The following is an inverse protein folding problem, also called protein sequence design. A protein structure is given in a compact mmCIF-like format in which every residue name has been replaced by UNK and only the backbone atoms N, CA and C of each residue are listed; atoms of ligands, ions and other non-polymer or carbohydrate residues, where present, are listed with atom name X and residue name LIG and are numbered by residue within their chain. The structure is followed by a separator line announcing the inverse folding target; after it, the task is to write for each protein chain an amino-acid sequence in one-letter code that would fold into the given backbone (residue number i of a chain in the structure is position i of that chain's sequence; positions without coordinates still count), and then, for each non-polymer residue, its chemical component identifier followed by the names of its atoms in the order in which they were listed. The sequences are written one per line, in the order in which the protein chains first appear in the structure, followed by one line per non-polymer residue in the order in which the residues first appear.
data_IF_102133006821
#
_entry.id   IF_102133006821
#
_cell.length_a   1.000
_cell.length_b   1.000
_cell.length_c   1.000
_cell.angle_alpha   90.00
_cell.angle_beta   90.00
_cell.angle_gamma   90.00
#
_symmetry.space_group_name_H-M   'P 1'
#
loop_
_entity.id
_entity.type
_entity.pdbx_description
1 polymer ?
#
# COMPACT_ATOMS: atom_id res chain seq x y z
N UNK A 1 -47.68 41.31 6.42
CA UNK A 1 -46.44 40.61 5.89
C UNK A 1 -45.29 41.03 5.13
N UNK A 2 -45.48 42.23 5.07
CA UNK A 2 -44.15 43.07 4.81
C UNK A 2 -42.77 43.30 5.47
N UNK A 3 -43.26 43.54 6.80
CA UNK A 3 -42.05 43.27 7.70
C UNK A 3 -41.63 42.33 8.12
N UNK A 4 -41.87 41.23 7.85
CA UNK A 4 -41.37 39.39 8.30
C UNK A 4 -40.20 39.72 7.27
N UNK A 5 -40.47 40.01 6.14
CA UNK A 5 -39.17 40.10 4.47
C UNK A 5 -38.34 40.91 4.98
N UNK A 6 -38.88 42.02 5.50
CA UNK A 6 -37.29 43.18 5.63
C UNK A 6 -35.97 42.49 6.59
N UNK A 7 -36.90 41.95 7.84
CA UNK A 7 -35.92 41.33 8.91
C UNK A 7 -35.43 40.61 8.33
N UNK A 8 -35.94 39.51 7.18
CA UNK A 8 -34.85 38.34 7.00
C UNK A 8 -33.46 38.97 6.22
N UNK A 9 -34.42 39.86 5.28
CA UNK A 9 -33.37 40.20 3.68
C UNK A 9 -31.85 41.18 4.65
N UNK A 10 -32.33 42.00 5.97
CA UNK A 10 -31.55 42.91 6.71
C UNK A 10 -30.38 41.80 7.43
N UNK A 11 -30.95 40.53 7.93
CA UNK A 11 -29.58 39.35 8.73
C UNK A 11 -29.21 38.79 7.55
N UNK A 12 -29.66 38.33 6.65
CA UNK A 12 -28.76 38.10 5.60
C UNK A 12 -27.41 38.91 5.35
N UNK A 13 -28.05 39.99 4.92
CA UNK A 13 -27.06 41.15 4.82
C UNK A 13 -26.16 41.48 5.85
N UNK A 14 -26.34 41.36 7.10
CA UNK A 14 -25.47 41.25 8.69
C UNK A 14 -24.17 40.09 8.39
N UNK A 15 -24.97 39.05 8.16
CA UNK A 15 -24.47 37.84 7.95
C UNK A 15 -23.12 37.80 7.11
N UNK A 16 -23.58 38.08 5.79
CA UNK A 16 -22.70 38.19 4.50
C UNK A 16 -21.58 39.17 4.81
N UNK A 17 -22.23 40.42 5.54
CA UNK A 17 -21.05 41.62 5.90
C UNK A 17 -20.12 41.04 7.13
N UNK A 18 -20.75 39.97 7.71
CA UNK A 18 -19.16 39.29 8.86
C UNK A 18 -18.80 38.24 8.08
N UNK A 19 -19.61 37.56 7.29
CA UNK A 19 -18.23 36.80 6.54
C UNK A 19 -17.57 37.47 5.36
N UNK A 20 -17.55 39.04 5.06
CA UNK A 20 -16.91 39.23 3.94
C UNK A 20 -15.68 39.96 5.22
N UNK A 21 -16.12 40.23 6.26
CA UNK A 21 -14.81 41.04 7.41
C UNK A 21 -13.87 39.74 7.75
N UNK A 22 -14.93 38.36 7.70
CA UNK A 22 -13.45 37.21 8.01
C UNK A 22 -12.96 36.61 7.11
N UNK A 23 -13.14 37.00 6.06
CA UNK A 23 -12.22 36.53 4.64
C UNK A 23 -11.19 37.37 4.50
N UNK A 24 -11.66 38.65 4.73
CA UNK A 24 -10.85 39.96 4.54
C UNK A 24 -9.97 40.02 5.60
N UNK A 25 -10.17 39.20 6.59
CA UNK A 25 -9.07 39.05 8.11
C UNK A 25 -8.00 38.12 7.87
N UNK A 26 -8.57 37.30 7.06
CA UNK A 26 -7.79 36.04 6.39
C UNK A 26 -6.83 36.27 5.39
N UNK A 27 -7.54 37.27 4.39
CA UNK A 27 -6.79 37.54 2.96
C UNK A 27 -4.89 38.65 3.00
N UNK A 28 -5.18 38.98 4.33
CA UNK A 28 -4.05 39.65 4.22
C UNK A 28 -2.75 39.06 5.31
N UNK A 29 -2.41 37.51 5.41
CA UNK A 29 -1.40 37.11 6.22
C UNK A 29 -0.73 35.90 5.01
N UNK A 30 -1.15 35.71 3.58
CA UNK A 30 -0.83 35.30 2.92
C UNK A 30 0.22 35.25 1.96
N UNK A 31 1.28 35.63 2.26
CA UNK A 31 2.36 35.61 0.92
C UNK A 31 3.62 34.68 1.36
N UNK A 32 3.89 33.59 0.84
CA UNK A 32 5.24 32.82 0.28
C UNK A 32 4.80 31.58 0.15
N UNK A 33 5.16 30.81 -0.79
CA UNK A 33 4.66 29.46 -1.17
C UNK A 33 6.31 28.62 -0.31
N UNK A 34 5.67 27.62 -0.10
CA UNK A 34 6.80 25.98 0.26
C UNK A 34 5.81 25.07 0.81
N UNK A 35 5.01 24.45 -0.66
CA UNK A 35 4.16 23.19 -0.59
C UNK A 35 4.56 22.44 -1.08
N UNK A 36 5.60 21.35 0.13
CA UNK A 36 5.54 20.21 0.37
C UNK A 36 4.45 19.66 0.93
N UNK A 37 3.55 18.75 0.43
CA UNK A 37 2.29 18.24 1.36
C UNK A 37 2.69 17.40 2.04
N UNK A 38 2.35 17.78 3.47
CA UNK A 38 2.32 17.18 4.78
C UNK A 38 1.12 15.97 4.71
N UNK A 39 1.65 14.69 4.22
CA UNK A 39 0.68 13.61 4.43
C UNK A 39 0.10 13.91 6.01
N UNK A 40 -0.74 13.46 6.31
CA UNK A 40 -1.60 13.54 7.66
C UNK A 40 -1.23 12.25 7.76
N UNK A 41 -0.87 11.54 8.81
CA UNK A 41 -1.21 10.49 9.00
C UNK A 41 -1.75 10.06 10.17
N UNK A 42 -3.14 9.40 9.50
CA UNK A 42 -4.15 8.58 10.36
C UNK A 42 -3.34 7.41 10.96
N UNK A 43 -3.11 7.69 11.91
CA UNK A 43 -2.63 6.69 13.30
C UNK A 43 -4.09 5.70 13.47
N UNK A 44 -4.88 5.38 12.58
CA UNK A 44 -6.00 4.79 12.81
C UNK A 44 -5.62 4.07 14.30
N UNK A 45 -6.62 3.67 15.18
CA UNK A 45 -6.88 3.58 16.31
C UNK A 45 -6.51 1.68 16.17
N UNK A 46 -5.21 1.24 16.04
CA UNK A 46 -5.03 -0.52 16.15
C UNK A 46 -5.66 -1.28 17.43
N UNK A 47 -6.42 -1.57 17.10
CA UNK A 47 -6.91 -2.75 17.99
C UNK A 47 -5.83 -3.67 18.40
N UNK A 48 -5.23 -3.85 19.41
CA UNK A 48 -4.16 -4.74 20.38
C UNK A 48 -4.76 -6.20 19.37
N UNK A 49 -3.99 -6.14 18.17
CA UNK A 49 -3.79 -7.28 17.56
C UNK A 49 -2.82 -8.45 18.62
N UNK A 50 -3.06 -9.58 19.05
CA UNK A 50 -2.91 -9.91 20.04
C UNK A 50 -2.07 -11.12 19.06
N UNK A 51 -0.43 -10.64 18.66
CA UNK A 51 0.25 -11.03 18.60
C UNK A 51 0.31 -12.69 19.40
N UNK A 52 0.39 -13.45 18.28
CA UNK A 52 1.18 -15.19 18.91
C UNK A 52 2.20 -15.09 20.17
N UNK A 53 1.75 -15.47 21.18
CA UNK A 53 2.50 -14.93 22.45
C UNK A 53 4.48 -15.32 22.10
N UNK A 54 5.00 -14.11 22.64
CA UNK A 54 6.29 -14.03 22.89
C UNK A 54 6.66 -15.97 23.72
N UNK A 55 7.59 -16.32 22.82
CA UNK A 55 8.09 -17.38 23.36
C UNK A 55 9.12 -17.01 24.56
N UNK A 56 8.82 -16.94 26.02
CA UNK A 56 9.83 -16.31 26.95
C UNK A 56 10.68 -17.34 26.91
N UNK A 57 11.83 -16.19 26.32
CA UNK A 57 13.42 -17.25 26.71
C UNK A 57 13.96 -17.24 27.97
N UNK A 58 13.75 -18.45 28.83
CA UNK A 58 14.60 -18.60 29.64
C UNK A 58 15.97 -18.80 29.24
N UNK A 59 16.65 -18.14 29.36
CA UNK A 59 18.63 -18.47 29.47
C UNK A 59 18.59 -19.03 30.61
N UNK A 60 19.43 -20.37 30.67
CA UNK A 60 20.13 -20.41 31.41
C UNK A 60 21.29 -19.93 32.41
N UNK A 61 21.29 -18.94 33.08
CA UNK A 61 22.22 -18.29 33.97
C UNK A 61 23.71 -19.08 34.05
N UNK A 62 24.47 -19.35 32.77
CA UNK A 62 25.94 -19.37 33.03
C UNK A 62 26.36 -17.97 33.42
N UNK A 63 27.03 -18.27 34.73
CA UNK A 63 27.87 -17.14 35.32
C UNK A 63 29.29 -16.63 34.72
N UNK A 64 29.42 -16.10 34.53
CA UNK A 64 31.16 -15.69 34.29
C UNK A 64 31.57 -15.22 35.46
N UNK A 65 33.01 -16.14 36.20
CA UNK A 65 33.67 -15.96 36.72
C UNK A 65 34.29 -14.03 36.53
N UNK A 66 33.93 -13.43 37.45
CA UNK A 66 34.60 -11.80 37.29
C UNK A 66 36.07 -12.28 37.54
N UNK A 67 36.82 -11.52 36.87
CA UNK A 67 38.54 -11.11 36.97
C UNK A 67 38.95 -9.84 36.99
N UNK A 68 38.80 -8.71 37.29
CA UNK A 68 39.36 -7.88 37.34
C UNK A 68 40.83 -7.15 37.11
N UNK A 69 41.30 -6.79 35.93
CA UNK A 69 42.32 -5.51 35.38
C UNK A 69 41.92 -4.17 34.86
N UNK A 70 42.28 -2.67 35.56
CA UNK A 70 42.05 -2.13 35.32
C UNK A 70 43.42 -1.37 34.32
N UNK A 71 43.02 -0.24 33.94
CA UNK A 71 44.01 0.56 32.83
C UNK A 71 43.71 1.00 31.69
N UNK A 72 43.15 2.47 31.26
CA UNK A 72 43.79 3.28 30.44
C UNK A 72 43.32 4.06 29.69
N UNK A 73 42.86 5.56 29.78
CA UNK A 73 42.00 6.42 28.87
C UNK A 73 43.17 6.47 27.48
N UNK A 74 42.09 6.82 26.21
CA UNK A 74 42.25 7.86 25.54
C UNK A 74 40.97 8.29 24.92
N UNK A 75 41.23 9.54 24.89
CA UNK A 75 39.51 10.08 24.44
C UNK A 75 40.09 10.62 22.90
N UNK A 76 39.16 10.27 22.15
CA UNK A 76 39.20 10.91 20.76
C UNK A 76 37.37 11.32 20.35
N UNK A 77 37.26 12.47 21.21
CA UNK A 77 35.83 13.33 20.25
C UNK A 77 34.79 13.02 19.25
N UNK A 78 33.62 12.97 19.79
CA UNK A 78 32.65 13.27 18.59
C UNK A 78 31.88 14.12 19.38
N UNK A 79 32.16 15.63 18.49
CA UNK A 79 30.83 16.30 18.28
C UNK A 79 29.82 15.91 17.11
N UNK A 80 28.68 15.66 17.24
CA UNK A 80 27.74 15.97 16.73
C UNK A 80 26.13 16.34 17.38
N UNK A 81 26.16 17.26 17.59
CA UNK A 81 24.43 17.87 17.70
C UNK A 81 23.56 17.04 17.67
N UNK A 82 22.64 16.36 18.18
CA UNK A 82 21.39 15.48 18.20
C UNK A 82 20.39 16.67 18.64
N UNK A 83 19.58 17.16 17.51
CA UNK A 83 18.35 18.55 17.67
C UNK A 83 17.46 17.38 18.07
N UNK A 84 16.84 16.89 19.03
CA UNK A 84 16.06 16.40 19.86
C UNK A 84 14.95 17.24 19.51
N UNK A 85 13.69 16.64 18.64
CA UNK A 85 13.13 17.80 18.26
C UNK A 85 11.48 16.81 19.25
N UNK A 86 11.07 17.42 20.20
CA UNK A 86 10.04 16.50 21.01
C UNK A 86 8.39 17.25 20.61
N UNK A 87 8.02 16.10 20.05
CA UNK A 87 6.68 16.19 19.64
C UNK A 87 5.67 16.23 20.74
N UNK A 88 5.70 17.43 21.30
CA UNK A 88 4.27 17.71 22.53
C UNK A 88 3.06 16.89 21.87
N UNK A 89 3.08 16.32 23.76
CA UNK A 89 1.50 15.04 23.17
C UNK A 89 0.49 16.06 23.36
N UNK A 90 -0.69 16.32 22.84
CA UNK A 90 -2.05 16.92 22.61
C UNK A 90 -2.65 16.32 24.03
N UNK A 91 -3.21 17.14 24.87
CA UNK A 91 -4.10 16.89 25.89
C UNK A 91 -5.19 16.42 25.41
N UNK A 92 -5.73 15.33 25.81
CA UNK A 92 -7.44 15.01 24.76
C UNK A 92 -8.31 15.69 25.94
N UNK A 93 -8.75 16.33 24.75
CA UNK A 93 -10.40 17.36 24.91
C UNK A 93 -11.41 16.43 25.82
N UNK A 94 -11.85 16.54 27.11
CA UNK A 94 -12.79 16.10 27.83
C UNK A 94 -13.70 16.91 27.05
N UNK A 95 -15.16 16.01 26.10
CA UNK A 95 -16.01 17.00 25.56
C UNK A 95 -17.23 16.31 26.53
N UNK A 96 -17.49 17.36 27.70
CA UNK A 96 -18.75 16.87 28.21
C UNK A 96 -20.25 16.68 27.35
N UNK A 97 -21.12 15.49 27.66
CA UNK A 97 -22.29 15.27 27.16
C UNK A 97 -22.96 16.82 26.44
N UNK A 98 -22.97 17.59 27.30
CA UNK A 98 -23.55 19.38 27.30
C UNK A 98 -23.30 20.06 25.61
N UNK A 99 -22.08 19.72 25.72
CA UNK A 99 -21.02 20.44 24.42
C UNK A 99 -21.37 19.33 23.44
N UNK A 100 -21.76 18.17 23.18
CA UNK A 100 -21.99 17.35 22.11
C UNK A 100 -23.25 18.30 20.92
N UNK A 101 -24.38 18.46 21.89
CA UNK A 101 -26.00 18.47 21.76
C UNK A 101 -25.91 19.56 20.25
N UNK A 102 -25.15 20.96 20.57
CA UNK A 102 -24.72 22.42 19.94
C UNK A 102 -24.48 21.80 18.69
N UNK A 103 -22.80 21.03 18.74
CA UNK A 103 -22.12 20.18 17.57
C UNK A 103 -23.12 19.46 16.60
N UNK A 104 -23.72 18.47 17.18
CA UNK A 104 -24.86 17.92 16.43
C UNK A 104 -26.25 18.55 15.83
N UNK A 105 -26.36 19.53 16.02
CA UNK A 105 -27.10 20.30 15.80
C UNK A 105 -27.09 21.12 14.32
N UNK A 106 -25.79 21.56 14.84
CA UNK A 106 -24.28 22.62 13.87
C UNK A 106 -24.31 21.32 12.54
N UNK A 107 -24.06 20.24 12.81
CA UNK A 107 -23.54 18.90 11.56
C UNK A 107 -24.65 18.66 10.77
N UNK A 108 -26.21 18.44 11.80
CA UNK A 108 -27.31 17.79 10.80
C UNK A 108 -28.01 19.10 10.07
N UNK A 109 -27.59 20.62 10.65
CA UNK A 109 -27.97 21.78 9.52
C UNK A 109 -27.04 22.07 8.58
N UNK A 110 -25.63 21.62 8.35
CA UNK A 110 -25.11 21.59 7.20
C UNK A 110 -25.66 20.89 6.20
N UNK A 111 -25.44 19.26 6.73
CA UNK A 111 -25.94 17.89 6.00
C UNK A 111 -27.55 18.52 5.22
N UNK A 112 -28.86 19.08 5.81
CA UNK A 112 -29.77 19.49 5.26
C UNK A 112 -29.48 20.77 3.87
N UNK A 113 -28.82 21.93 4.44
CA UNK A 113 -27.98 22.67 3.31
C UNK A 113 -27.69 22.00 2.11
N UNK A 114 -26.99 21.17 2.73
CA UNK A 114 -25.98 20.38 1.15
C UNK A 114 -27.01 19.60 0.88
N UNK A 115 -27.71 19.13 1.37
CA UNK A 115 -29.42 18.36 0.55
C UNK A 115 -29.89 19.05 -0.31
N UNK A 116 -30.63 20.22 0.10
CA UNK A 116 -31.52 21.21 -0.47
C UNK A 116 -30.30 21.95 -1.80
N UNK A 117 -29.25 22.39 -1.56
CA UNK A 117 -28.14 22.62 -2.92
C UNK A 117 -27.82 21.66 -3.89
N UNK A 118 -27.60 19.87 -3.25
CA UNK A 118 -27.75 19.07 -4.74
C UNK A 118 -28.74 18.75 -5.05
N UNK A 119 -30.64 19.28 -4.46
CA UNK A 119 -31.93 19.01 -5.36
C UNK A 119 -31.96 20.28 -6.47
N UNK A 120 -31.12 21.19 -5.90
CA UNK A 120 -31.06 22.12 -7.00
C UNK A 120 -29.70 21.97 -8.33
N UNK A 121 -28.91 21.30 -7.93
CA UNK A 121 -27.67 21.26 -9.18
C UNK A 121 -28.94 20.25 -10.04
N UNK A 122 -29.73 19.27 -9.83
CA UNK A 122 -30.14 18.05 -10.44
C UNK A 122 -31.36 18.35 -11.54
N UNK A 123 -32.14 19.49 -11.79
CA UNK A 123 -32.97 20.44 -12.11
C UNK A 123 -32.61 21.26 -13.36
N UNK A 124 -31.63 21.58 -13.50
CA UNK A 124 -31.14 22.46 -15.02
C UNK A 124 -30.58 21.48 -15.68
N UNK A 125 -30.90 20.37 -16.58
CA UNK A 125 -30.54 19.68 -17.87
C UNK A 125 -31.69 19.89 -18.60
N UNK A 126 -32.21 19.81 -19.12
CA UNK A 126 -32.92 19.94 -20.59
C UNK A 126 -32.89 21.11 -21.54
N UNK A 127 -32.41 21.20 -22.61
CA UNK A 127 -32.90 20.49 -24.08
C UNK A 127 -31.66 20.63 -24.87
N UNK A 128 -31.66 19.52 -25.88
CA UNK A 128 -31.02 19.71 -27.13
C UNK A 128 -31.80 19.13 -28.50
N UNK A 129 -32.45 20.06 -29.39
CA UNK A 129 -33.35 19.98 -30.12
C UNK A 129 -32.90 20.93 -30.89
N UNK A 130 -31.69 20.43 -32.33
CA UNK A 130 -32.28 21.17 -33.30
C UNK A 130 -31.50 20.27 -33.85
N UNK A 131 -32.79 19.44 -35.27
CA UNK A 131 -32.83 18.48 -35.93
C UNK A 131 -33.36 19.29 -37.46
N UNK A 132 -32.12 19.92 -38.36
CA UNK A 132 -33.25 20.78 -39.48
C UNK A 132 -33.21 19.93 -40.58
N UNK A 133 -34.69 19.59 -41.05
CA UNK A 133 -34.90 19.35 -42.39
C UNK A 133 -34.29 19.90 -43.36
N UNK A 134 -33.70 19.22 -44.48
CA UNK A 134 -33.50 19.80 -45.90
C UNK A 134 -33.86 18.57 -47.12
N UNK A 135 -34.63 18.29 -48.30
CA UNK A 135 -34.56 17.42 -49.08
C UNK A 135 -33.51 16.38 -49.63
N UNK A 136 -33.79 15.33 -49.98
CA UNK A 136 -33.40 14.42 -51.10
C UNK A 136 -34.28 14.37 -52.23
N UNK A 137 -33.71 14.34 -53.96
CA UNK A 137 -34.36 13.56 -54.56
C UNK A 137 -34.32 12.37 -54.94
N UNK A 138 -35.76 11.88 -55.26
CA UNK A 138 -36.06 10.24 -56.01
C UNK A 138 -34.94 10.30 -57.34
N UNK A 139 -34.58 8.98 -56.81
CA UNK A 139 -34.05 7.98 -57.63
C UNK A 139 -34.48 6.80 -57.68
N UNK A 140 -35.20 6.09 -58.45
CA UNK A 140 -35.25 4.39 -58.71
C UNK A 140 -33.99 3.51 -59.47
N UNK A 141 -33.58 2.31 -59.14
CA UNK A 141 -33.39 1.56 -60.17
C UNK A 141 -33.07 0.30 -59.64
N UNK A 142 -33.72 -0.66 -59.32
CA UNK A 142 -33.08 -2.25 -59.85
C UNK A 142 -31.82 -2.83 -60.08
N UNK A 143 -31.76 -3.76 -58.85
CA UNK A 143 -30.70 -5.16 -59.15
C UNK A 143 -30.59 -5.13 -60.33
N UNK A 144 -29.47 -6.61 -60.90
CA UNK A 144 -28.93 -7.68 -60.17
C UNK A 144 -27.53 -8.16 -59.87
N UNK A 145 -27.41 -8.73 -59.18
CA UNK A 145 -26.29 -10.36 -59.49
C UNK A 145 -24.82 -10.32 -59.33
N UNK A 146 -24.46 -10.75 -58.20
CA UNK A 146 -22.95 -11.04 -58.55
C UNK A 146 -23.36 -12.55 -57.19
N UNK A 147 -23.48 -14.19 -58.08
CA UNK A 147 -23.22 -15.23 -57.18
C UNK A 147 -21.97 -15.50 -56.82
N UNK A 148 -22.38 -15.98 -55.31
CA UNK A 148 -21.05 -16.91 -54.74
C UNK A 148 -21.99 -17.98 -54.50
N UNK A 149 -21.22 -19.61 -54.69
CA UNK A 149 -21.82 -20.57 -54.91
C UNK A 149 -21.44 -21.30 -53.47
N UNK A 150 -22.53 -21.94 -53.39
CA UNK A 150 -23.21 -23.04 -52.26
C UNK A 150 -22.28 -24.47 -52.48
N UNK A 151 -21.04 -24.47 -50.66
CA UNK A 151 -21.19 -25.84 -50.87
C UNK A 151 -21.08 -26.12 -49.49
N UNK A 152 -22.54 -27.12 -49.13
CA UNK A 152 -23.07 -27.30 -47.54
C UNK A 152 -22.46 -28.43 -47.43
N UNK A 153 -21.69 -28.29 -45.66
CA UNK A 153 -21.82 -29.42 -44.99
C UNK A 153 -22.30 -29.07 -43.28
N UNK A 154 -23.37 -29.25 -43.02
CA UNK A 154 -23.62 -30.10 -41.75
C UNK A 154 -23.59 -29.01 -40.12
N UNK A 155 -24.58 -28.17 -39.93
CA UNK A 155 -24.83 -28.07 -38.86
C UNK A 155 -24.83 -28.94 -37.80
N UNK A 156 -24.47 -28.81 -36.19
CA UNK A 156 -25.23 -28.88 -35.45
C UNK A 156 -25.20 -27.15 -34.11
N UNK A 157 -26.06 -26.81 -33.76
CA UNK A 157 -26.04 -26.26 -32.68
C UNK A 157 -25.00 -25.84 -31.33
N UNK A 158 -24.26 -24.65 -31.53
CA UNK A 158 -23.97 -24.05 -30.18
C UNK A 158 -24.53 -22.37 -29.69
N UNK A 159 -25.07 -22.36 -29.17
CA UNK A 159 -25.72 -21.19 -28.77
C UNK A 159 -24.36 -19.76 -28.51
N UNK A 160 -24.84 -18.80 -29.26
CA UNK A 160 -24.56 -17.41 -29.42
C UNK A 160 -25.04 -16.44 -27.69
N UNK A 161 -23.73 -17.17 -27.13
CA UNK A 161 -24.06 -16.08 -26.16
C UNK A 161 -23.26 -14.69 -26.43
N UNK A 162 -23.45 -13.56 -26.48
CA UNK A 162 -21.80 -12.47 -26.28
C UNK A 162 -21.10 -12.80 -24.99
N UNK A 163 -20.34 -13.84 -24.98
CA UNK A 163 -19.25 -13.88 -23.96
C UNK A 163 -19.27 -12.40 -23.64
N UNK A 164 -19.12 -11.86 -22.13
CA UNK A 164 -19.21 -11.00 -20.80
C UNK A 164 -17.74 -10.75 -21.20
N UNK A 165 -17.25 -9.75 -20.76
CA UNK A 165 -15.91 -9.67 -20.76
C UNK A 165 -15.37 -10.37 -19.96
N UNK A 166 -13.91 -11.36 -19.49
CA UNK A 166 -13.70 -12.21 -18.59
C UNK A 166 -13.53 -10.64 -17.23
N UNK A 167 -14.17 -11.15 -16.23
CA UNK A 167 -13.96 -9.49 -14.61
C UNK A 167 -12.45 -9.88 -14.70
N UNK A 168 -11.87 -9.86 -14.94
CA UNK A 168 -10.37 -9.78 -14.50
C UNK A 168 -10.39 -9.10 -12.87
N UNK A 169 -10.85 -10.33 -12.12
CA UNK A 169 -10.55 -9.79 -10.77
C UNK A 169 -9.19 -9.17 -10.46
N UNK A 170 -9.01 -8.36 -10.51
CA UNK A 170 -7.74 -7.63 -9.99
C UNK A 170 -7.81 -7.32 -8.55
N UNK A 171 -7.02 -7.63 -8.09
CA UNK A 171 -6.54 -7.74 -6.24
C UNK A 171 -6.38 -6.43 -5.72
N UNK A 172 -6.19 -5.70 -6.32
CA UNK A 172 -5.76 -4.17 -5.73
C UNK A 172 -7.29 -3.31 -6.44
N UNK A 173 -7.22 -2.38 -5.59
CA UNK A 173 -7.91 -0.96 -6.00
C UNK A 173 -7.28 -0.33 -6.75
N UNK A 174 -7.85 0.69 -7.61
CA UNK A 174 -7.63 1.64 -8.36
C UNK A 174 -6.88 2.54 -7.31
N UNK A 175 -7.01 2.81 -6.08
CA UNK A 175 -6.36 3.72 -4.73
C UNK A 175 -5.04 3.32 -4.67
N UNK A 176 -4.96 1.85 -4.15
CA UNK A 176 -3.84 1.03 -3.88
C UNK A 176 -3.01 0.95 -5.04
N UNK A 177 -3.34 0.75 -6.41
CA UNK A 177 -2.90 0.80 -7.47
C UNK A 177 -2.24 2.13 -7.50
N UNK A 178 -2.77 3.10 -7.89
CA UNK A 178 -1.97 4.66 -7.54
C UNK A 178 -1.20 4.82 -6.38
N UNK A 179 -0.76 4.39 -5.02
CA UNK A 179 0.00 4.13 -4.18
C UNK A 179 1.41 3.50 -5.00
N UNK A 180 1.12 2.27 -5.57
CA UNK A 180 2.18 1.50 -6.37
C UNK A 180 2.82 2.67 -7.46
N UNK A 181 1.79 3.18 -7.94
CA UNK A 181 2.62 3.79 -9.34
C UNK A 181 2.98 5.08 -9.22
N UNK A 182 2.32 5.65 -8.18
CA UNK A 182 3.25 7.31 -7.58
C UNK A 182 4.84 7.07 -6.93
N UNK A 183 4.57 5.79 -5.98
CA UNK A 183 6.04 5.60 -5.60
C UNK A 183 7.30 4.93 -6.82
N UNK A 184 6.47 4.54 -8.00
CA UNK A 184 7.31 3.92 -9.19
C UNK A 184 8.14 5.00 -10.08
N UNK A 185 7.30 5.78 -10.03
CA UNK A 185 7.35 7.17 -10.65
C UNK A 185 8.27 7.83 -10.05
N UNK A 186 8.10 7.81 -8.75
CA UNK A 186 9.28 8.57 -7.31
C UNK A 186 10.85 8.25 -8.06
N UNK A 187 10.72 6.49 -8.23
CA UNK A 187 11.88 5.78 -7.54
C UNK A 187 12.77 5.35 -9.49
N UNK A 188 11.56 5.66 -10.02
CA UNK A 188 12.47 5.19 -11.28
C UNK A 188 13.32 5.68 -12.01
N UNK A 189 14.45 5.80 -12.59
CA UNK A 189 14.68 4.24 -12.82
C UNK A 189 15.30 3.34 -11.67
N UNK A 190 14.49 2.11 -11.14
CA UNK A 190 14.83 1.55 -9.74
C UNK A 190 14.84 -0.07 -10.25
N UNK A 191 15.42 -0.97 -9.29
CA UNK A 191 15.49 -1.84 -9.37
C UNK A 191 14.26 -2.44 -8.44
N UNK A 192 13.37 -3.36 -9.57
CA UNK A 192 11.96 -3.61 -8.93
C UNK A 192 11.79 -5.17 -8.69
N UNK A 193 11.63 -5.60 -7.65
CA UNK A 193 10.95 -7.15 -7.51
C UNK A 193 9.80 -7.43 -7.12
N UNK A 194 9.16 -8.04 -7.52
CA UNK A 194 7.57 -8.49 -7.20
C UNK A 194 7.60 -9.51 -7.07
N UNK A 195 7.00 -10.00 -5.50
CA UNK A 195 6.43 -11.62 -5.30
C UNK A 195 4.72 -11.29 -5.62
N UNK A 196 4.64 -12.08 -6.90
CA UNK A 196 3.36 -12.40 -7.21
C UNK A 196 3.42 -11.49 -9.06
N UNK A 197 2.48 -11.90 -9.55
CA UNK A 197 2.23 -10.93 -11.06
C UNK A 197 0.45 -11.15 -11.14
N UNK A 198 0.29 -9.95 -11.15
CA UNK A 198 -1.09 -9.39 -12.27
C UNK A 198 -0.40 -8.54 -13.27
N UNK A 199 -1.43 -8.78 -14.53
CA UNK A 199 -1.69 -8.26 -15.57
C UNK A 199 -1.11 -6.76 -15.50
N UNK A 200 -1.81 -5.61 -14.68
CA UNK A 200 -1.56 -4.59 -14.57
C UNK A 200 -0.25 -4.26 -13.73
N UNK A 201 0.28 -5.05 -12.77
CA UNK A 201 1.83 -4.64 -12.80
C UNK A 201 3.04 -4.21 -13.82
N UNK A 202 2.36 -5.06 -15.26
CA UNK A 202 3.05 -4.63 -16.79
C UNK A 202 2.91 -3.07 -17.01
N UNK A 203 1.86 -2.42 -15.98
CA UNK A 203 2.19 -0.82 -15.91
C UNK A 203 3.08 -0.40 -15.14
N UNK A 204 3.45 -0.75 -14.28
CA UNK A 204 4.50 -0.36 -13.30
C UNK A 204 5.77 -1.11 -13.67
N UNK A 205 5.75 -1.90 -14.86
CA UNK A 205 6.80 -2.26 -15.24
C UNK A 205 7.25 -1.52 -16.39
N UNK A 206 6.45 -1.10 -17.51
CA UNK A 206 6.47 0.18 -18.17
C UNK A 206 7.07 1.08 -17.96
N UNK A 207 6.56 2.05 -16.45
CA UNK A 207 6.77 3.36 -15.59
C UNK A 207 8.81 3.42 -15.48
N UNK A 208 9.01 1.96 -15.22
CA UNK A 208 10.65 1.57 -15.05
C UNK A 208 11.26 1.00 -16.29
N UNK A 209 10.94 1.58 -17.10
CA UNK A 209 11.39 1.24 -18.66
C UNK A 209 13.15 1.24 -18.53
N UNK A 210 13.66 2.15 -17.73
CA UNK A 210 15.20 2.61 -17.69
C UNK A 210 15.62 1.57 -16.42
N UNK A 211 14.52 1.11 -15.71
CA UNK A 211 14.93 0.52 -14.66
C UNK A 211 15.52 -1.31 -14.83
N UNK A 212 15.78 -1.84 -13.65
CA UNK A 212 15.37 -3.57 -14.36
C UNK A 212 14.42 -4.20 -12.86
N UNK A 213 13.03 -4.61 -13.75
CA UNK A 213 11.83 -5.63 -12.97
C UNK A 213 11.70 -6.71 -12.81
N UNK A 214 11.86 -7.52 -11.77
CA UNK A 214 11.62 -8.97 -11.85
C UNK A 214 10.54 -9.06 -10.94
N UNK A 215 9.92 -10.42 -11.88
CA UNK A 215 8.31 -10.62 -10.90
C UNK A 215 9.07 -12.35 -10.47
N UNK A 216 8.05 -12.90 -9.77
CA UNK A 216 8.48 -14.26 -8.99
C UNK A 216 6.90 -14.64 -8.44
N UNK A 217 6.33 -15.57 -9.57
CA UNK A 217 4.89 -15.43 -9.24
C UNK A 217 5.13 -17.66 -9.31
N UNK A 218 4.00 -18.07 -9.40
CA UNK A 218 4.08 -19.63 -8.97
C UNK A 218 2.96 -20.31 -9.92
N UNK A 219 2.08 -19.40 -10.48
CA UNK A 219 1.08 -19.47 -11.19
C UNK A 219 1.49 -19.64 -13.09
N UNK A 220 1.82 -20.75 -13.40
CA UNK A 220 2.53 -20.96 -14.76
C UNK A 220 1.45 -20.23 -15.72
N UNK A 221 0.05 -20.21 -15.54
CA UNK A 221 -0.81 -19.82 -16.57
C UNK A 221 -0.57 -18.35 -16.55
N UNK A 222 -0.47 -17.72 -15.30
CA UNK A 222 0.00 -16.14 -15.36
C UNK A 222 1.29 -15.62 -16.01
N UNK A 223 2.39 -16.55 -15.63
CA UNK A 223 3.39 -16.36 -16.85
C UNK A 223 3.78 -16.64 -18.27
N UNK A 224 3.07 -17.68 -18.43
CA UNK A 224 3.03 -18.30 -19.71
C UNK A 224 2.08 -17.36 -21.08
N UNK A 225 0.74 -16.88 -20.31
CA UNK A 225 0.14 -15.80 -21.02
C UNK A 225 0.86 -14.16 -21.24
N UNK A 226 1.78 -13.88 -20.65
CA UNK A 226 1.94 -12.86 -20.73
C UNK A 226 3.65 -12.72 -21.73
N UNK A 227 3.72 -12.11 -23.14
CA UNK A 227 4.43 -11.46 -23.78
C UNK A 227 5.26 -10.07 -23.11
N UNK A 228 6.54 -10.68 -22.39
CA UNK A 228 7.01 -9.39 -22.38
C UNK A 228 8.35 -8.78 -23.28
N UNK A 229 8.05 -7.59 -24.00
CA UNK A 229 9.17 -7.26 -24.79
C UNK A 229 9.65 -6.52 -24.73
N UNK A 230 10.45 -6.85 -23.68
CA UNK A 230 11.61 -5.54 -22.42
C UNK A 230 12.24 -6.26 -22.18
N UNK A 231 13.56 -6.30 -22.38
CA UNK A 231 14.81 -6.99 -22.19
C UNK A 231 14.93 -6.96 -20.27
N UNK A 232 14.41 -5.38 -19.99
CA UNK A 232 15.03 -5.06 -18.57
C UNK A 232 14.00 -5.88 -17.38
N UNK A 233 12.78 -6.48 -18.14
CA UNK A 233 11.49 -6.93 -17.66
C UNK A 233 11.77 -8.29 -17.77
N UNK A 234 11.84 -9.33 -16.67
CA UNK A 234 12.08 -10.97 -16.17
C UNK A 234 10.63 -11.38 -15.07
N UNK A 235 10.48 -12.57 -15.53
CA UNK A 235 9.09 -12.87 -15.08
C UNK A 235 9.84 -14.47 -14.70
N UNK A 236 9.62 -15.06 -13.42
CA UNK A 236 10.46 -16.11 -13.03
C UNK A 236 9.31 -17.48 -12.33
N UNK A 237 9.40 -18.76 -12.36
CA UNK A 237 8.45 -19.19 -11.96
C UNK A 237 8.78 -19.55 -10.65
N UNK A 238 7.87 -19.41 -9.56
CA UNK A 238 9.07 -19.44 -8.10
C UNK A 238 7.70 -20.56 -7.27
N UNK A 239 8.32 -22.08 -6.95
CA UNK A 239 7.92 -22.53 -6.05
C UNK A 239 7.71 -22.48 -4.39
N UNK A 240 6.53 -22.17 -3.95
CA UNK A 240 6.13 -22.35 -2.27
C UNK A 240 5.83 -23.42 -1.69
N UNK A 241 6.73 -24.01 -0.91
CA UNK A 241 6.37 -25.22 -0.17
C UNK A 241 5.83 -24.61 1.30
N UNK A 242 5.34 -23.71 1.44
CA UNK A 242 4.61 -23.32 2.77
C UNK A 242 3.23 -22.95 2.80
N UNK A 243 1.98 -24.11 3.62
CA UNK A 243 0.64 -23.77 3.31
C UNK A 243 0.37 -22.66 4.43
N UNK A 244 -0.57 -22.05 3.98
CA UNK A 244 -1.34 -20.61 5.26
C UNK A 244 -1.51 -20.90 6.57
N UNK A 245 -1.69 -22.30 6.57
CA UNK A 245 -2.31 -23.12 7.83
C UNK A 245 -1.12 -23.18 9.05
N UNK A 246 0.38 -23.13 8.39
CA UNK A 246 1.40 -23.25 9.22
C UNK A 246 1.85 -22.27 9.29
N UNK A 247 1.49 -20.53 8.98
CA UNK A 247 2.25 -19.69 9.36
C UNK A 247 2.44 -19.50 11.24
N UNK A 248 1.35 -20.00 11.76
CA UNK A 248 1.89 -19.86 13.68
C UNK A 248 3.06 -20.74 13.68
N UNK A 249 2.59 -21.76 13.19
CA UNK A 249 4.25 -22.68 13.08
C UNK A 249 5.68 -22.12 13.25
N UNK A 250 5.61 -21.24 12.25
CA UNK A 250 6.47 -20.77 10.97
C UNK A 250 6.95 -19.81 11.89
N UNK A 251 6.31 -18.97 12.17
CA UNK A 251 6.57 -17.58 13.11
C UNK A 251 7.18 -18.42 14.42
N UNK A 252 6.74 -19.06 15.26
CA UNK A 252 7.04 -19.65 16.36
C UNK A 252 8.73 -20.47 16.23
N UNK A 253 8.89 -21.25 15.22
CA UNK A 253 10.33 -21.68 14.35
C UNK A 253 11.33 -20.18 14.37
N UNK A 254 10.86 -19.07 13.63
CA UNK A 254 11.89 -18.11 13.39
C UNK A 254 12.22 -17.59 14.62
N UNK A 255 11.25 -16.93 15.45
CA UNK A 255 11.40 -16.57 16.77
C UNK A 255 12.52 -17.43 17.44
N UNK A 256 11.86 -18.96 17.63
CA UNK A 256 12.94 -19.37 18.61
C UNK A 256 14.17 -20.05 17.95
N UNK A 257 14.28 -20.15 16.97
CA UNK A 257 15.54 -20.25 15.90
C UNK A 257 16.39 -18.88 15.45
N UNK A 258 16.53 -17.74 15.93
CA UNK A 258 17.31 -16.33 15.19
C UNK A 258 18.45 -16.88 14.73
N UNK A 259 19.26 -17.44 15.03
CA UNK A 259 19.97 -18.11 14.78
C UNK A 259 20.23 -18.06 13.06
N UNK A 260 19.44 -19.01 12.76
CA UNK A 260 19.01 -19.56 11.28
C UNK A 260 18.45 -18.92 11.12
N UNK A 261 17.48 -17.62 11.44
CA UNK A 261 16.41 -16.57 10.47
C UNK A 261 17.08 -15.24 10.83
N UNK A 262 18.24 -14.94 10.50
CA UNK A 262 18.93 -13.54 10.82
C UNK A 262 18.70 -12.86 9.10
N UNK A 263 18.88 -11.51 10.09
CA UNK A 263 18.62 -10.68 8.66
C UNK A 263 20.19 -10.43 7.96
N UNK A 264 20.31 -11.31 7.38
CA UNK A 264 21.54 -10.84 6.38
C UNK A 264 21.62 -11.46 4.83
N UNK A 265 21.37 -10.47 4.11
CA UNK A 265 21.77 -10.62 2.53
C UNK A 265 22.40 -11.78 2.78
N UNK A 266 23.66 -11.50 2.58
CA UNK A 266 24.62 -12.64 2.23
C UNK A 266 24.50 -13.66 2.47
N UNK A 267 23.45 -14.27 3.09
CA UNK A 267 23.62 -15.98 3.51
C UNK A 267 22.10 -16.35 3.47
N UNK A 268 21.51 -15.52 2.55
CA UNK A 268 19.54 -15.66 2.33
C UNK A 268 19.69 -17.09 1.54
N UNK A 269 20.48 -17.36 0.22
CA UNK A 269 20.59 -18.24 -0.29
C UNK A 269 21.06 -19.78 0.26
N UNK A 270 21.93 -19.58 1.56
CA UNK A 270 22.29 -20.79 2.19
C UNK A 270 21.83 -20.85 3.76
N UNK A 271 20.65 -20.07 4.03
CA UNK A 271 19.65 -20.13 4.65
C UNK A 271 19.13 -21.22 5.52
N UNK A 272 19.55 -21.63 6.47
CA UNK A 272 18.79 -22.40 7.51
C UNK A 272 17.51 -22.31 8.00
N UNK A 273 17.08 -21.14 7.95
CA UNK A 273 15.81 -20.77 8.12
C UNK A 273 14.82 -21.37 6.89
N UNK A 274 13.39 -21.97 7.88
CA UNK A 274 12.85 -22.39 7.04
C UNK A 274 11.73 -21.61 6.09
N UNK A 275 11.63 -19.72 6.53
CA UNK A 275 11.47 -19.14 5.85
C UNK A 275 11.57 -18.57 4.59
N UNK A 276 12.75 -18.78 4.45
CA UNK A 276 13.75 -18.54 3.31
C UNK A 276 13.80 -18.89 2.03
N UNK A 277 12.76 -17.98 1.09
CA UNK A 277 12.97 -19.02 -0.22
C UNK A 277 14.30 -18.64 -0.84
N UNK A 278 14.08 -20.30 -1.11
CA UNK A 278 15.34 -20.55 -1.73
C UNK A 278 14.95 -21.35 -3.49
N UNK A 279 16.27 -21.30 -4.29
CA UNK A 279 16.23 -21.38 -5.80
C UNK A 279 15.83 -20.24 -6.06
N UNK A 280 15.91 -19.04 -5.72
CA UNK A 280 15.62 -17.55 -6.54
C UNK A 280 16.55 -17.79 -7.59
N UNK A 281 16.10 -16.40 -8.86
CA UNK A 281 17.39 -16.43 -10.26
C UNK A 281 18.24 -15.73 -8.84
N UNK A 282 19.37 -16.13 -9.54
CA UNK A 282 20.59 -15.36 -9.25
C UNK A 282 20.48 -13.81 -9.01
N UNK A 283 20.37 -13.11 -10.12
CA UNK A 283 19.88 -11.59 -10.16
C UNK A 283 19.07 -11.23 -8.33
N UNK A 284 18.17 -12.41 -8.15
CA UNK A 284 17.70 -11.31 -6.83
C UNK A 284 18.55 -11.69 -5.74
N UNK A 285 19.63 -12.54 -5.84
CA UNK A 285 20.29 -12.05 -4.10
C UNK A 285 21.77 -11.41 -4.50
N UNK A 286 21.62 -10.87 -5.64
CA UNK A 286 23.16 -9.81 -5.57
C UNK A 286 22.57 -8.46 -6.15
N UNK A 287 21.27 -8.15 -6.69
CA UNK A 287 20.76 -7.14 -6.70
C UNK A 287 20.76 -6.70 -5.38
N UNK A 288 20.67 -4.57 -5.36
CA UNK A 288 20.28 -4.13 -4.12
C UNK A 288 18.68 -3.66 -4.51
N UNK A 289 18.16 -3.67 -4.17
CA UNK A 289 16.48 -3.87 -4.44
C UNK A 289 15.97 -2.02 -4.07
N UNK A 290 15.74 -1.52 -5.05
CA UNK A 290 15.25 0.02 -4.07
C UNK A 290 13.61 -0.23 -3.76
N UNK A 291 12.82 -1.26 -4.50
CA UNK A 291 11.22 -1.47 -4.16
C UNK A 291 10.96 -2.73 -4.00
N UNK A 292 10.68 -3.48 -3.52
CA UNK A 292 10.08 -5.09 -3.39
C UNK A 292 8.59 -4.51 -3.10
N UNK A 293 7.38 -5.59 -4.04
CA UNK A 293 6.25 -5.69 -3.59
C UNK A 293 5.97 -7.11 -2.88
N UNK A 294 5.41 -7.35 -2.01
CA UNK A 294 4.74 -8.20 -1.43
C UNK A 294 3.36 -8.69 -2.18
N UNK A 295 3.06 -9.59 -3.01
CA UNK A 295 1.41 -9.50 -3.14
C UNK A 295 1.12 -10.99 -3.52
N UNK A 296 2.07 -11.88 -4.11
CA UNK A 296 2.21 -13.30 -4.01
C UNK A 296 2.91 -14.15 -3.35
N UNK A 297 2.31 -15.48 -3.06
CA UNK A 297 1.87 -16.08 -3.32
C UNK A 297 0.29 -15.51 -2.95
N UNK A 298 -1.22 -16.60 -3.58
CA UNK A 298 -2.63 -16.30 -3.11
C UNK A 298 -2.89 -16.21 -1.68
N UNK A 299 -2.49 -17.52 -0.66
CA UNK A 299 -2.65 -17.10 0.71
C UNK A 299 -4.51 -17.58 1.20
N UNK A 300 -5.53 -17.37 -0.23
CA UNK A 300 -6.54 -17.87 0.05
C UNK A 300 -7.27 -19.08 0.79
N UNK A 301 -6.81 -19.79 0.73
CA UNK A 301 -6.96 -21.28 1.82
C UNK A 301 -5.81 -21.21 2.35
N UNK A 302 -6.70 -22.29 3.86
CA UNK A 302 -5.59 -22.83 4.76
C UNK A 302 -4.56 -23.68 3.68
N UNK A 303 -4.88 -24.07 2.64
CA UNK A 303 -3.92 -25.77 2.15
C UNK A 303 -2.80 -24.79 0.99
N UNK A 304 -3.87 -23.62 0.46
CA UNK A 304 -2.84 -22.97 -0.28
C UNK A 304 -2.01 -22.23 0.13
N UNK A 305 -0.42 -22.32 -0.63
CA UNK A 305 0.67 -21.09 -0.27
C UNK A 305 0.29 -19.64 0.09
N UNK A 306 1.10 -19.73 1.38
CA UNK A 306 1.09 -18.38 1.88
C UNK A 306 2.42 -17.48 1.80
N UNK A 307 2.25 -16.35 2.18
CA UNK A 307 3.12 -14.83 1.69
C UNK A 307 4.26 -14.64 2.74
N UNK A 308 3.83 -16.11 3.98
CA UNK A 308 5.22 -15.68 5.01
C UNK A 308 6.82 -15.97 4.47
N UNK A 309 6.92 -16.31 3.61
CA UNK A 309 8.05 -16.85 3.19
C UNK A 309 8.63 -15.35 2.19
N UNK A 310 7.76 -14.90 1.09
CA UNK A 310 8.07 -13.86 0.56
C UNK A 310 7.99 -12.55 1.44
N UNK A 311 7.93 -12.81 2.42
CA UNK A 311 7.78 -11.53 3.88
C UNK A 311 8.97 -11.33 4.38
N UNK A 312 9.71 -12.47 4.40
CA UNK A 312 10.53 -12.83 5.15
C UNK A 312 12.04 -12.53 4.31
N UNK A 313 11.52 -13.00 3.03
CA UNK A 313 12.94 -13.33 1.97
C UNK A 313 12.99 -11.93 1.81
N UNK A 314 11.81 -10.41 1.82
CA UNK A 314 11.87 -9.36 1.38
C UNK A 314 12.32 -8.34 2.18
N UNK A 315 12.12 -8.59 3.26
CA UNK A 315 12.59 -8.49 4.72
C UNK A 315 14.63 -8.25 4.72
N UNK A 316 14.90 -9.60 4.32
CA UNK A 316 16.09 -9.93 4.35
C UNK A 316 16.65 -9.22 3.17
N UNK A 317 16.51 -9.02 2.07
CA UNK A 317 16.90 -8.51 0.79
C UNK A 317 16.87 -6.75 1.46
N UNK A 318 15.82 -6.15 1.60
CA UNK A 318 15.85 -4.91 1.65
C UNK A 318 16.92 -4.21 2.46
N UNK A 319 17.71 -5.49 3.37
CA UNK A 319 19.21 -4.97 4.19
C UNK A 319 19.99 -5.03 3.58
N UNK A 320 20.10 -5.04 2.02
CA UNK A 320 21.36 -5.04 1.55
C UNK A 320 21.68 -4.02 0.70
N UNK A 321 20.92 -3.26 0.52
CA UNK A 321 20.71 -1.58 0.09
C UNK A 321 20.68 -0.89 1.15
N UNK A 322 20.81 0.60 0.81
CA UNK A 322 21.06 1.90 1.57
C UNK A 322 19.88 1.92 2.26
N UNK A 323 18.64 1.74 1.14
CA UNK A 323 17.44 2.45 1.38
C UNK A 323 16.33 1.13 0.90
N UNK A 324 15.45 0.74 1.17
CA UNK A 324 14.63 -0.14 0.55
C UNK A 324 13.05 0.37 1.14
N UNK A 325 12.29 0.14 -0.40
CA UNK A 325 10.67 0.52 -0.14
C UNK A 325 10.25 -0.63 -0.26
N UNK A 326 9.59 -1.19 0.81
CA UNK A 326 8.48 -2.73 0.89
C UNK A 326 7.39 -2.23 1.28
N UNK A 327 6.54 -3.41 0.01
CA UNK A 327 5.63 -3.09 0.31
C UNK A 327 4.34 -4.22 0.08
N UNK A 328 3.62 -4.71 1.04
CA UNK A 328 2.90 -5.66 1.42
C UNK A 328 1.34 -5.41 0.77
N UNK A 329 0.92 -6.13 0.46
CA UNK A 329 -0.31 -6.26 0.19
C UNK A 329 -1.77 -7.69 1.03
N UNK A 330 -2.89 -7.19 1.30
CA UNK A 330 -3.47 -8.15 1.82
C UNK A 330 -3.22 -8.18 3.61
N UNK A 331 -2.60 -6.48 4.04
CA UNK A 331 -2.65 -7.05 5.28
C UNK A 331 -3.66 -6.84 6.28
N UNK A 332 -5.13 -6.93 5.13
CA UNK A 332 -6.10 -7.06 6.33
C UNK A 332 -6.05 -8.44 6.97
N UNK A 333 -5.64 -9.16 6.45
CA UNK A 333 -4.95 -10.71 7.50
C UNK A 333 -4.49 -11.06 7.68
N UNK A 334 -4.36 -11.81 8.66
CA UNK A 334 -3.61 -11.87 9.85
C UNK A 334 -1.98 -11.93 9.95
N UNK A 335 -2.40 -13.63 9.04
CA UNK A 335 -0.76 -13.83 8.99
C UNK A 335 -0.04 -13.07 7.98
N UNK A 336 0.23 -12.09 7.24
CA UNK A 336 0.76 -11.09 6.54
C UNK A 336 0.95 -9.82 7.69
N UNK A 337 -0.22 -9.67 8.45
CA UNK A 337 0.18 -8.51 9.47
C UNK A 337 1.11 -9.24 10.61
N UNK A 338 1.31 -10.25 11.19
CA UNK A 338 2.04 -10.65 11.91
C UNK A 338 3.74 -11.17 11.41
N UNK A 339 3.54 -11.31 10.28
CA UNK A 339 4.81 -11.55 9.16
C UNK A 339 5.65 -10.24 9.05
N UNK A 340 4.35 -9.06 8.75
CA UNK A 340 4.87 -7.92 8.47
C UNK A 340 5.74 -7.33 9.48
N UNK A 341 4.78 -7.25 11.10
CA UNK A 341 4.99 -6.48 12.18
C UNK A 341 6.36 -7.14 12.58
N UNK A 342 6.86 -8.44 12.34
CA UNK A 342 7.96 -9.78 13.00
C UNK A 342 9.12 -9.03 11.87
N UNK A 343 9.35 -8.54 10.81
CA UNK A 343 10.18 -8.83 10.08
C UNK A 343 10.70 -7.58 9.28
N UNK A 344 9.72 -6.86 8.98
CA UNK A 344 9.62 -5.15 8.31
C UNK A 344 9.54 -4.45 9.81
N UNK A 345 9.17 -4.43 10.83
CA UNK A 345 9.11 -4.19 12.28
C UNK A 345 8.07 -2.50 11.98
N UNK A 346 7.26 -2.27 13.26
CA UNK A 346 6.21 -1.31 13.17
C UNK A 346 7.26 0.17 13.24
N UNK A 347 8.14 0.67 13.24
CA UNK A 347 9.06 1.57 13.44
C UNK A 347 9.29 1.91 11.68
N UNK A 348 9.30 1.08 11.41
CA UNK A 348 9.66 1.29 9.76
C UNK A 348 8.35 1.73 8.65
N UNK A 349 7.40 1.11 9.61
CA UNK A 349 6.16 1.34 9.00
C UNK A 349 5.61 3.16 8.43
N UNK A 350 5.63 3.49 7.20
CA UNK A 350 5.34 5.14 6.71
C UNK A 350 3.74 5.10 6.83
N UNK A 351 3.27 4.57 6.02
CA UNK A 351 1.62 4.49 6.21
C UNK A 351 1.43 3.08 5.71
N UNK A 352 -0.03 3.46 5.71
CA UNK A 352 -1.38 2.38 5.08
C UNK A 352 -2.21 3.00 4.51
N UNK A 353 -2.63 1.71 3.58
CA UNK A 353 -4.10 2.02 2.03
C UNK A 353 -4.59 0.84 2.04
N UNK A 354 -5.88 1.34 2.23
CA UNK A 354 -6.51 -0.27 1.55
C UNK A 354 -5.78 -1.36 2.60
N UNK A 355 -5.72 -2.47 1.77
CA UNK A 355 -4.78 -3.63 2.48
C UNK A 355 -3.27 -3.55 1.83
N UNK A 356 -2.52 -2.61 1.58
CA UNK A 356 -1.36 -2.10 1.73
C UNK A 356 -0.77 -1.47 2.98
N UNK A 357 0.06 -2.20 3.33
CA UNK A 357 1.61 -1.72 4.07
C UNK A 357 2.54 -1.27 3.44
N UNK A 358 3.05 0.34 3.35
CA UNK A 358 4.71 0.94 3.05
C UNK A 358 5.17 0.64 4.06
N UNK A 359 6.01 0.19 4.19
CA UNK A 359 7.32 0.07 4.96
C UNK A 359 8.69 0.67 4.30
N UNK A 360 9.49 1.39 4.77
CA UNK A 360 10.86 1.79 4.24
C UNK A 360 12.05 1.38 5.54
N UNK A 361 12.95 0.33 4.75
CA UNK A 361 13.64 -0.18 6.11
C UNK A 361 15.49 0.49 5.09
N UNK A 362 16.03 0.87 6.22
CA UNK A 362 17.74 1.37 6.25
C UNK A 362 18.51 -0.17 6.32
N UNK A 363 19.08 -0.07 5.50
CA UNK A 363 20.51 -1.31 5.32
C UNK A 363 21.30 -0.90 6.90
N UNK A 364 21.15 -2.23 7.23
CA UNK A 364 21.81 -3.05 8.86
C UNK A 364 22.73 -4.02 8.65
N UNK A 365 23.38 -3.54 7.85
CA UNK A 365 24.50 -5.03 7.59
C UNK A 365 25.26 -5.76 8.86
N UNK A 366 24.76 -5.44 9.66
CA UNK A 366 25.00 -5.99 10.68
C UNK A 366 24.44 -6.34 12.21
N UNK A 367 23.02 -5.82 11.88
CA UNK A 367 21.91 -6.44 12.47
C UNK A 367 21.80 -7.89 12.72
N UNK A 368 22.25 -8.41 14.07
CA UNK A 368 21.76 -9.42 14.28
C UNK A 368 19.83 -10.23 14.17
N UNK A 369 19.05 -9.07 14.49
CA UNK A 369 17.37 -8.91 14.79
C UNK A 369 16.98 -7.96 13.20
N UNK A 370 15.86 -8.56 13.11
CA UNK A 370 14.95 -7.25 12.51
C UNK A 370 14.32 -6.34 12.85
N UNK A 371 13.72 -6.36 14.54
CA UNK A 371 13.23 -5.21 15.14
C UNK A 371 14.37 -4.58 15.96
N UNK A 372 14.15 -3.44 16.51
CA UNK A 372 15.37 -2.85 17.66
C UNK A 372 14.86 -3.22 18.74
N UNK A 373 15.01 -3.40 19.94
CA UNK A 373 14.14 -3.83 21.27
C UNK A 373 13.85 -2.78 21.86
N UNK A 374 12.51 -2.62 22.15
CA UNK A 374 11.97 -1.29 22.59
C UNK A 374 12.75 -1.52 24.15
N UNK A 375 13.75 -0.06 23.95
CA UNK A 375 14.22 0.09 25.85
C UNK A 375 13.31 0.71 26.53
N UNK A 376 12.77 -0.23 27.11
CA UNK A 376 12.10 -0.01 28.51
C UNK A 376 12.30 1.43 28.99
N UNK A 377 12.01 2.91 28.99
CA UNK A 377 12.49 3.91 29.44
C UNK A 377 12.45 3.57 31.05
N UNK A 378 13.59 2.69 31.67
CA UNK A 378 13.49 2.94 32.68
C UNK A 378 14.27 4.24 33.50
N UNK A 379 12.54 4.98 33.81
CA UNK A 379 12.65 6.36 34.55
C UNK A 379 12.90 6.17 35.71
N UNK A 380 14.64 5.52 36.42
CA UNK A 380 14.57 5.70 37.72
C UNK A 380 13.73 6.24 38.70
N UNK A 381 13.08 5.89 39.24
CA UNK A 381 13.04 5.84 40.95
C UNK A 381 12.36 5.31 41.36
#
# INVERSE_FOLDING_TARGET
MVYKVFSGIILLYLLLLVFRLDLNYNFNSALIPNSINRAVCSKERLKKIKMPPDVLHFRPLLSPLVQFSPSLISRAQENQTYVHKYCQGMKGMNLTKKKLIPILVLILSIISVLRLLSLNVKTSSFSTGISALFPAPQRNCSSPLSTCNKIASHTPGSSDHPGKPPNITTTLTEKEFKVLSDLIALKSPCNLLIFGFQPQYLVLSKMNAAGSTIFLDDDPDKINKVRINSNNTQIYKLEYNMPTKAGYKLLKHARQNAAACVPNPRFLQKSKCKLALKNLPLQVYVKNWDVMVVDGPSGDSPESPGRMGSIYTASVLARAGNTSDVIVHDVDRIIEKWFSREFLCDENLLYSKGKLWHFRIRGLSNSTRFCPVEIGSTIGK
#
